data_IF_181245829566
#
_entry.id   IF_181245829566
#
_cell.length_a   1.000
_cell.length_b   1.000
_cell.length_c   1.000
_cell.angle_alpha   90.00
_cell.angle_beta   90.00
_cell.angle_gamma   90.00
#
_symmetry.space_group_name_H-M   'P 1'
#
loop_
_entity.id
_entity.type
_entity.pdbx_description
1 polymer ?
#
# COMPACT_ATOMS: atom_id res chain seq x y z
N UNK A 1 35.56 0.89 75.99
CA UNK A 1 34.27 1.31 75.38
C UNK A 1 34.28 0.88 73.79
N UNK A 2 33.09 0.05 74.07
CA UNK A 2 32.53 -0.60 72.79
C UNK A 2 31.85 0.50 71.72
N UNK A 3 32.63 -0.01 70.37
CA UNK A 3 31.89 0.97 68.93
C UNK A 3 30.71 0.31 68.83
N UNK A 4 29.12 1.04 68.46
CA UNK A 4 28.18 1.02 67.83
C UNK A 4 28.23 0.23 66.53
N UNK A 5 27.73 -0.28 65.98
CA UNK A 5 27.40 -0.86 64.93
C UNK A 5 26.92 0.41 63.39
N UNK A 6 26.88 0.58 62.59
CA UNK A 6 26.21 1.63 61.46
C UNK A 6 25.75 0.67 60.55
N UNK A 7 24.17 0.68 61.02
CA UNK A 7 23.29 0.27 59.77
C UNK A 7 23.54 0.95 58.39
N UNK A 8 23.73 0.43 57.88
CA UNK A 8 24.06 0.85 56.07
C UNK A 8 22.33 0.42 56.09
N UNK A 9 21.95 1.51 55.34
CA UNK A 9 20.47 1.26 54.29
C UNK A 9 20.45 1.26 53.04
N UNK A 10 20.44 0.37 52.62
CA UNK A 10 20.21 -0.66 51.33
C UNK A 10 18.58 0.04 50.81
N UNK A 11 18.81 1.33 50.17
CA UNK A 11 17.89 1.97 48.82
C UNK A 11 17.39 0.97 47.74
N UNK A 12 16.34 0.23 47.63
CA UNK A 12 16.18 -0.85 46.79
C UNK A 12 15.23 0.44 46.12
N UNK A 13 16.16 0.63 44.78
CA UNK A 13 15.89 1.25 43.53
C UNK A 13 14.99 -0.02 42.45
N UNK A 14 13.74 0.65 42.92
CA UNK A 14 12.57 0.01 42.08
C UNK A 14 12.90 0.68 40.63
N UNK A 15 13.62 -0.45 39.42
CA UNK A 15 13.45 -0.11 38.40
C UNK A 15 12.23 -0.48 37.93
N UNK A 16 11.29 0.90 37.59
CA UNK A 16 10.08 0.85 37.04
C UNK A 16 10.26 0.64 35.17
N UNK A 17 10.32 -0.73 35.17
CA UNK A 17 10.33 -0.60 33.95
C UNK A 17 8.91 -0.11 32.78
N UNK A 18 8.66 0.73 32.33
CA UNK A 18 7.89 1.62 31.61
C UNK A 18 7.77 0.28 29.80
N UNK A 19 6.73 -0.14 30.56
CA UNK A 19 6.43 -0.95 29.11
C UNK A 19 6.08 0.44 28.21
N UNK A 20 7.32 0.45 27.50
CA UNK A 20 6.84 1.56 25.52
C UNK A 20 5.94 0.21 25.74
N UNK A 21 4.90 1.07 24.93
CA UNK A 21 4.05 -0.46 24.38
C UNK A 21 4.37 -0.34 22.65
N UNK A 22 4.78 -1.49 22.23
CA UNK A 22 5.52 -2.33 20.91
C UNK A 22 4.44 -1.31 20.08
N UNK A 23 5.46 -0.59 18.86
CA UNK A 23 4.20 -0.29 18.14
C UNK A 23 3.72 -1.52 17.35
N UNK A 24 2.29 -1.38 17.56
CA UNK A 24 1.23 -2.86 17.22
C UNK A 24 1.27 -2.49 15.41
N UNK A 25 2.05 -3.06 14.70
CA UNK A 25 1.63 -3.16 14.18
C UNK A 25 0.32 -3.70 13.42
N UNK A 26 -0.35 -3.87 12.61
CA UNK A 26 -1.90 -4.28 12.20
C UNK A 26 -1.58 -6.01 12.55
N UNK A 27 -2.50 -6.66 12.62
CA UNK A 27 -2.25 -8.60 12.95
C UNK A 27 -1.53 -9.10 11.39
N UNK A 28 -2.35 -8.10 10.65
CA UNK A 28 -2.22 -8.67 8.77
C UNK A 28 -0.62 -7.91 8.63
N UNK A 29 -0.38 -6.69 8.65
CA UNK A 29 1.08 -6.84 8.54
C UNK A 29 1.79 -7.86 9.25
N UNK A 30 1.90 -8.18 10.22
CA UNK A 30 2.94 -9.44 11.06
C UNK A 30 2.31 -10.58 9.99
N UNK A 31 1.40 -10.87 9.70
CA UNK A 31 1.12 -12.44 9.71
C UNK A 31 1.69 -12.27 8.02
N UNK A 32 1.93 -10.97 6.80
CA UNK A 32 2.65 -10.61 5.82
C UNK A 32 4.29 -11.24 5.66
N UNK A 33 4.36 -10.10 7.21
CA UNK A 33 6.28 -10.77 7.40
C UNK A 33 6.37 -11.92 7.82
N UNK A 34 5.88 -12.47 8.85
CA UNK A 34 6.05 -13.90 9.30
C UNK A 34 6.15 -14.36 7.98
N UNK A 35 5.04 -14.46 6.93
CA UNK A 35 4.98 -15.58 5.77
C UNK A 35 6.01 -15.06 4.35
N UNK A 36 6.72 -13.84 4.93
CA UNK A 36 7.61 -13.04 3.86
C UNK A 36 7.08 -13.25 2.48
N UNK A 37 5.76 -12.88 2.48
CA UNK A 37 4.57 -12.79 1.54
C UNK A 37 3.75 -11.96 1.42
N UNK A 38 3.29 -11.05 0.12
CA UNK A 38 1.86 -10.64 0.55
C UNK A 38 0.84 -11.65 -0.62
N UNK A 39 -0.05 -11.46 -0.44
CA UNK A 39 -1.22 -12.49 -1.11
C UNK A 39 -2.15 -11.54 -1.39
N UNK A 40 -2.16 -11.03 -2.83
CA UNK A 40 -3.24 -10.21 -3.26
C UNK A 40 -4.09 -11.04 -4.41
N UNK A 41 -5.21 -10.00 -4.08
CA UNK A 41 -6.27 -10.76 -4.92
C UNK A 41 -6.89 -10.30 -6.60
N UNK A 42 -7.05 -10.53 -7.52
CA UNK A 42 -6.88 -9.64 -8.60
C UNK A 42 -7.38 -10.42 -9.41
N UNK A 43 -7.75 -9.53 -10.54
CA UNK A 43 -8.96 -9.80 -11.63
C UNK A 43 -8.13 -10.55 -12.59
N UNK A 44 -7.92 -11.91 -12.77
CA UNK A 44 -7.09 -12.42 -14.03
C UNK A 44 -7.02 -12.36 -15.30
N UNK A 45 -8.21 -11.75 -15.62
CA UNK A 45 -8.47 -12.14 -17.23
C UNK A 45 -8.59 -10.60 -17.77
N UNK A 46 -8.26 -9.27 -17.26
CA UNK A 46 -7.82 -8.16 -17.27
C UNK A 46 -7.30 -7.34 -18.04
N UNK A 47 -7.25 -7.31 -19.58
CA UNK A 47 -5.87 -6.63 -19.99
C UNK A 47 -5.52 -5.23 -19.79
N UNK A 48 -4.36 -4.98 -19.10
CA UNK A 48 -4.37 -3.54 -18.93
C UNK A 48 -4.23 -3.37 -17.05
N UNK A 49 -5.59 -4.05 -16.27
CA UNK A 49 -5.58 -3.50 -15.11
C UNK A 49 -4.83 -5.49 -14.74
N UNK A 50 -5.31 -6.61 -14.39
CA UNK A 50 -4.75 -7.82 -14.31
C UNK A 50 -4.93 -8.66 -14.81
N UNK A 51 -3.52 -9.06 -15.88
CA UNK A 51 -4.05 -10.20 -16.59
C UNK A 51 -2.46 -11.32 -16.31
N UNK A 52 -3.39 -12.34 -15.94
CA UNK A 52 -2.68 -13.92 -15.96
C UNK A 52 -2.03 -14.41 -17.79
N UNK A 53 -0.40 -14.47 -17.22
CA UNK A 53 0.06 -14.83 -19.20
C UNK A 53 0.47 -16.19 -19.25
N UNK A 54 0.21 -16.66 -20.49
CA UNK A 54 0.24 -18.28 -20.82
C UNK A 54 1.96 -18.81 -20.15
N UNK A 55 2.89 -17.80 -19.25
CA UNK A 55 4.31 -18.28 -18.77
C UNK A 55 3.61 -18.14 -17.29
N UNK A 56 2.23 -18.17 -17.04
CA UNK A 56 2.03 -17.73 -15.69
C UNK A 56 2.38 -16.50 -14.58
N UNK A 57 3.20 -15.88 -14.87
CA UNK A 57 3.17 -14.39 -14.37
C UNK A 57 1.75 -13.53 -14.51
N UNK A 58 2.20 -12.36 -13.50
CA UNK A 58 0.90 -11.33 -13.60
C UNK A 58 1.22 -10.24 -13.86
N UNK A 59 0.38 -9.57 -15.37
CA UNK A 59 0.92 -8.57 -15.53
C UNK A 59 -0.10 -7.01 -15.50
N UNK A 60 0.06 -5.96 -15.43
CA UNK A 60 -0.75 -4.86 -15.03
C UNK A 60 -0.93 -3.54 -14.19
N UNK A 61 -1.74 -2.85 -14.36
CA UNK A 61 -1.43 -1.69 -13.22
C UNK A 61 -1.98 -2.25 -12.26
N UNK A 62 -2.78 -3.25 -11.45
CA UNK A 62 -3.43 -3.37 -10.37
C UNK A 62 -2.44 -4.71 -9.84
N UNK A 63 -1.62 -5.31 -10.23
CA UNK A 63 -0.64 -6.12 -10.12
C UNK A 63 0.41 -5.80 -10.01
N UNK A 64 1.40 -3.90 -10.36
CA UNK A 64 1.87 -3.17 -9.89
C UNK A 64 1.56 -2.76 -8.70
N UNK A 65 0.21 -2.13 -8.30
CA UNK A 65 0.17 -1.91 -7.22
C UNK A 65 0.00 -3.02 -5.74
N UNK A 66 -0.51 -4.01 -6.32
CA UNK A 66 0.05 -5.18 -5.18
C UNK A 66 1.74 -5.02 -4.93
N UNK A 67 1.84 -5.20 -5.75
CA UNK A 67 4.30 -5.20 -5.72
C UNK A 67 4.46 -4.10 -5.18
N UNK A 68 3.92 -2.88 -5.34
CA UNK A 68 3.91 -1.52 -4.63
C UNK A 68 3.78 -1.51 -3.35
N UNK A 69 2.28 -2.57 -2.76
CA UNK A 69 2.54 -2.72 -1.14
C UNK A 69 3.41 -3.65 -0.58
N UNK A 70 3.82 -4.86 -1.59
CA UNK A 70 4.83 -5.47 -1.11
C UNK A 70 6.43 -5.05 -0.88
N UNK A 71 6.52 -4.02 -2.08
CA UNK A 71 7.63 -3.48 -1.78
C UNK A 71 8.12 -2.49 -0.51
N UNK A 72 7.06 -2.23 -0.37
CA UNK A 72 6.63 -0.76 1.51
C UNK A 72 6.67 -1.97 2.30
N UNK A 73 5.73 -2.84 2.43
CA UNK A 73 5.79 -3.76 3.77
C UNK A 73 6.58 -4.58 4.18
N UNK A 74 7.26 -5.43 2.64
CA UNK A 74 8.25 -6.81 2.56
C UNK A 74 9.52 -5.61 2.70
N UNK A 75 9.51 -4.66 1.83
CA UNK A 75 10.67 -4.55 1.24
C UNK A 75 11.48 -4.50 -0.63
N UNK A 76 10.56 -6.09 -1.25
CA UNK A 76 10.70 -6.91 -1.77
C UNK A 76 9.32 -6.32 -2.78
N UNK A 77 9.41 -6.13 -3.93
CA UNK A 77 8.07 -6.29 -4.91
C UNK A 77 8.15 -7.40 -5.74
N UNK A 78 9.27 -8.30 -5.70
CA UNK A 78 8.63 -9.98 -5.88
C UNK A 78 8.30 -10.55 -4.94
N UNK A 79 8.02 -10.68 -3.93
CA UNK A 79 7.27 -10.63 -1.92
C UNK A 79 6.43 -10.62 -2.58
N UNK A 80 5.16 -11.22 -3.64
CA UNK A 80 3.80 -11.38 -3.88
C UNK A 80 3.37 -12.62 -4.11
N UNK A 81 2.33 -12.85 -4.03
CA UNK A 81 1.52 -14.39 -4.31
C UNK A 81 0.34 -13.81 -5.26
N UNK A 82 -0.68 -14.10 -6.30
CA UNK A 82 -1.61 -13.40 -7.07
C UNK A 82 -2.33 -14.43 -7.30
N UNK A 83 -3.75 -14.27 -6.39
CA UNK A 83 -4.74 -14.97 -6.46
C UNK A 83 -5.99 -14.55 -7.48
N UNK A 84 -6.03 -15.42 -8.46
CA UNK A 84 -7.18 -14.94 -9.72
C UNK A 84 -8.58 -15.35 -8.53
N UNK A 85 -9.43 -14.17 -8.48
CA UNK A 85 -10.25 -14.02 -8.23
C UNK A 85 -11.31 -14.28 -9.31
N UNK A 86 -12.48 -14.55 -9.48
CA UNK A 86 -13.75 -14.24 -10.50
C UNK A 86 -14.44 -13.15 -9.42
N UNK A 87 -15.09 -13.58 -8.19
CA UNK A 87 -15.83 -12.45 -7.38
C UNK A 87 -15.08 -12.10 -6.08
N UNK A 88 -16.03 -11.23 -5.56
CA UNK A 88 -15.25 -10.46 -3.89
C UNK A 88 -16.06 -11.66 -3.08
N UNK A 89 -16.76 -12.38 -3.01
CA UNK A 89 -17.32 -13.27 -1.62
C UNK A 89 -15.81 -14.51 -1.90
N UNK A 90 -15.23 -14.62 -2.69
CA UNK A 90 -13.74 -15.50 -2.79
C UNK A 90 -12.80 -14.67 -1.21
N UNK A 91 -12.69 -13.20 -1.22
CA UNK A 91 -11.89 -12.83 -0.73
C UNK A 91 -12.43 -12.71 1.03
N UNK A 92 -14.05 -12.92 1.01
CA UNK A 92 -14.56 -13.00 2.53
C UNK A 92 -14.51 -14.78 3.04
N UNK A 93 -14.18 -15.43 2.49
CA UNK A 93 -14.31 -17.08 2.41
C UNK A 93 -12.77 -17.53 2.58
N UNK A 94 -11.66 -16.67 1.88
CA UNK A 94 -9.86 -17.11 2.21
C UNK A 94 -9.19 -15.92 2.80
N UNK A 95 -9.57 -16.59 4.42
CA UNK A 95 -8.53 -15.41 5.37
C UNK A 95 -7.02 -14.85 5.21
N UNK A 96 -6.60 -16.13 3.88
CA UNK A 96 -5.21 -15.88 3.61
C UNK A 96 -4.66 -14.68 2.91
N UNK A 97 -6.06 -14.24 1.89
CA UNK A 97 -5.83 -13.00 0.74
C UNK A 97 -5.90 -11.63 1.82
N UNK A 98 -4.80 -11.05 1.72
CA UNK A 98 -4.20 -10.11 2.57
C UNK A 98 -5.33 -8.65 2.38
N UNK A 99 -5.25 -8.25 0.87
CA UNK A 99 -5.70 -7.14 -0.08
C UNK A 99 -6.12 -7.74 -1.41
N UNK A 100 -7.42 -6.78 -1.93
CA UNK A 100 -8.05 -7.20 -3.72
C UNK A 100 -7.85 -5.61 -4.13
N UNK A 101 -7.25 -5.81 -5.02
CA UNK A 101 -7.12 -5.38 -6.22
C UNK A 101 -7.69 -5.57 -7.86
N UNK A 102 -9.67 -5.42 -7.72
CA UNK A 102 -10.08 -6.22 -9.10
C UNK A 102 -10.97 -5.57 -9.64
N UNK A 103 -10.19 -4.10 -10.11
CA UNK A 103 -11.17 -3.24 -10.98
C UNK A 103 -12.49 -2.95 -10.42
N UNK A 104 -12.62 -2.60 -8.83
CA UNK A 104 -14.43 -2.67 -8.29
C UNK A 104 -13.91 -0.89 -8.21
N UNK A 105 -15.61 -1.04 -8.26
CA UNK A 105 -16.09 0.15 -8.12
C UNK A 105 -16.45 0.61 -6.89
N UNK A 106 -16.06 1.40 -5.94
CA UNK A 106 -16.37 1.69 -5.07
C UNK A 106 -17.80 2.14 -4.57
N UNK A 107 -18.65 1.44 -3.87
CA UNK A 107 -20.15 1.27 -3.71
C UNK A 107 -20.28 1.15 -2.17
N UNK A 108 -21.58 2.08 -1.68
CA UNK A 108 -21.92 1.92 -0.43
C UNK A 108 -21.64 0.54 0.04
N UNK A 109 -22.91 -0.19 -1.01
CA UNK A 109 -23.98 -1.47 -1.39
C UNK A 109 -23.16 -2.59 -0.59
N UNK A 110 -21.22 -2.22 -1.12
CA UNK A 110 -20.52 -3.23 -0.89
C UNK A 110 -19.90 -2.66 0.90
N UNK A 111 -19.84 -1.78 1.29
CA UNK A 111 -19.56 -1.34 2.12
C UNK A 111 -20.14 -1.64 3.63
N UNK A 112 -21.94 -1.46 3.30
CA UNK A 112 -22.31 -1.51 4.21
C UNK A 112 -22.79 -2.30 5.20
N UNK A 113 -22.15 -3.19 4.62
CA UNK A 113 -22.15 -5.09 5.42
C UNK A 113 -21.33 -4.77 6.37
N UNK A 114 -20.50 -3.81 6.37
CA UNK A 114 -19.03 -3.73 7.52
C UNK A 114 -18.38 -5.10 8.07
N UNK A 115 -18.06 -5.99 6.87
CA UNK A 115 -16.96 -6.61 6.69
C UNK A 115 -15.51 -6.59 5.88
N UNK A 116 -16.14 -5.38 4.79
CA UNK A 116 -15.01 -5.12 3.93
C UNK A 116 -14.82 -3.17 4.14
N UNK A 117 -13.78 -2.53 3.84
CA UNK A 117 -14.04 -1.48 3.42
C UNK A 117 -12.90 -0.99 2.37
N UNK A 118 -13.28 0.11 1.28
CA UNK A 118 -12.16 0.24 0.10
C UNK A 118 -11.06 1.28 0.55
N UNK A 119 -10.22 1.05 0.16
CA UNK A 119 -8.62 1.81 0.00
C UNK A 119 -8.73 2.76 -0.70
N UNK A 120 -7.60 3.59 -0.94
CA UNK A 120 -7.24 4.75 -1.42
C UNK A 120 -8.02 4.78 -3.36
N UNK A 121 -8.80 5.68 -3.91
CA UNK A 121 -8.93 5.45 -5.21
C UNK A 121 -7.60 5.63 -6.03
N UNK A 122 -7.58 4.60 -6.59
CA UNK A 122 -6.22 4.12 -7.40
C UNK A 122 -6.67 4.54 -8.98
N UNK A 123 -8.20 4.79 -9.23
CA UNK A 123 -8.23 4.96 -10.55
C UNK A 123 -9.68 5.24 -11.40
N UNK A 124 -9.80 6.18 -12.11
CA UNK A 124 -11.27 6.72 -12.15
C UNK A 124 -11.77 5.91 -14.00
N UNK A 125 -13.16 5.22 -13.65
CA UNK A 125 -13.36 4.48 -15.30
C UNK A 125 -14.63 5.47 -15.62
N UNK A 126 -14.92 5.44 -17.29
CA UNK A 126 -15.85 5.77 -17.54
C UNK A 126 -17.19 4.91 -17.46
N UNK A 127 -18.29 4.97 -16.23
CA UNK A 127 -18.88 4.33 -15.61
C UNK A 127 -20.29 4.75 -16.59
N UNK A 128 -21.24 3.79 -16.22
CA UNK A 128 -22.43 4.21 -17.54
C UNK A 128 -23.50 5.86 -16.72
N UNK A 129 -23.93 6.19 -17.69
CA UNK A 129 -24.89 7.30 -18.11
C UNK A 129 -23.94 8.53 -17.64
N UNK A 130 -22.82 8.46 -18.23
CA UNK A 130 -21.45 9.46 -17.98
C UNK A 130 -21.05 9.94 -16.70
N UNK A 131 -21.23 9.09 -15.45
CA UNK A 131 -20.73 8.80 -14.21
C UNK A 131 -19.52 8.95 -14.39
N UNK A 132 -18.45 8.73 -13.78
CA UNK A 132 -17.33 8.68 -13.58
C UNK A 132 -17.04 7.45 -12.07
N UNK A 133 -16.57 6.29 -12.30
CA UNK A 133 -16.21 5.34 -11.29
C UNK A 133 -15.34 5.01 -10.69
N UNK A 134 -15.18 5.50 -9.22
CA UNK A 134 -13.87 5.34 -8.81
C UNK A 134 -13.73 4.11 -8.45
N UNK A 135 -12.35 3.36 -8.72
CA UNK A 135 -11.82 2.25 -8.56
C UNK A 135 -10.77 2.03 -7.21
N UNK A 136 -11.39 1.28 -6.39
CA UNK A 136 -10.69 1.05 -5.14
C UNK A 136 -10.17 -0.18 -4.59
N UNK A 137 -8.97 -0.49 -3.91
CA UNK A 137 -8.93 -1.92 -3.38
C UNK A 137 -9.84 -2.46 -1.90
N UNK A 138 -10.51 -3.31 -2.25
CA UNK A 138 -10.73 -3.93 -0.95
C UNK A 138 -9.89 -4.44 0.26
N UNK A 139 -10.12 -3.96 1.35
CA UNK A 139 -9.98 -4.72 2.24
C UNK A 139 -10.98 -5.27 3.31
N UNK A 140 -10.41 -5.83 4.34
CA UNK A 140 -10.79 -6.46 6.12
C UNK A 140 -11.36 -5.51 6.83
N UNK A 141 -12.44 -4.56 7.14
CA UNK A 141 -12.60 -3.68 7.77
C UNK A 141 -12.14 -4.14 9.47
N UNK A 142 -11.73 -4.96 9.94
CA UNK A 142 -10.99 -5.68 11.52
C UNK A 142 -9.39 -5.11 11.39
N UNK A 143 -8.98 -4.42 10.08
CA UNK A 143 -7.60 -4.27 10.30
C UNK A 143 -7.12 -2.24 9.78
N UNK A 144 -7.93 -2.15 10.51
CA UNK A 144 -7.36 -0.43 10.34
C UNK A 144 -5.88 0.01 9.75
N UNK A 145 -5.24 -0.84 10.93
CA UNK A 145 -3.27 -0.06 10.15
C UNK A 145 -3.32 -0.42 9.26
N UNK A 146 -3.42 -1.79 8.60
CA UNK A 146 -3.39 -2.19 6.82
C UNK A 146 -4.04 -1.52 6.14
N UNK A 147 -5.16 -1.44 6.44
CA UNK A 147 -5.94 0.04 5.42
C UNK A 147 -5.29 1.31 5.50
N UNK A 148 -4.21 1.81 6.61
CA UNK A 148 -4.02 3.24 6.50
C UNK A 148 -2.59 2.99 5.62
N UNK A 149 -1.77 1.86 5.60
CA UNK A 149 -0.37 1.33 5.10
C UNK A 149 -0.77 1.37 3.66
N UNK A 150 -1.99 0.92 2.99
CA UNK A 150 -2.51 0.84 1.84
C UNK A 150 -3.12 2.02 1.15
N UNK A 151 -3.47 2.69 2.19
CA UNK A 151 -3.59 4.30 1.49
C UNK A 151 -2.42 4.50 1.41
N UNK A 152 -1.77 5.05 2.20
CA UNK A 152 -0.18 5.95 2.07
C UNK A 152 0.44 5.35 1.09
N UNK A 153 0.69 3.67 0.63
CA UNK A 153 1.64 3.51 -0.54
C UNK A 153 1.05 3.84 -1.67
N UNK A 154 -0.35 3.82 -2.07
CA UNK A 154 -0.91 4.16 -3.58
C UNK A 154 -0.74 5.90 -3.29
N UNK A 155 -0.72 6.53 -2.33
CA UNK A 155 -0.27 7.80 -2.28
C UNK A 155 1.13 8.31 -2.39
N UNK A 156 1.96 7.49 -1.86
CA UNK A 156 3.35 7.92 -2.16
C UNK A 156 3.64 7.33 -3.84
N UNK A 157 2.85 6.69 -4.59
CA UNK A 157 3.10 6.40 -5.87
C UNK A 157 2.41 8.06 -6.43
N UNK A 158 1.70 8.50 -6.11
CA UNK A 158 1.39 9.52 -6.41
C UNK A 158 2.21 11.13 -6.47
N UNK A 159 2.50 11.03 -4.92
CA UNK A 159 3.25 12.02 -4.47
C UNK A 159 4.73 11.95 -5.45
N UNK A 160 5.30 10.47 -5.66
CA UNK A 160 6.18 10.37 -6.31
C UNK A 160 6.02 11.31 -8.40
N UNK A 161 5.19 10.89 -8.50
CA UNK A 161 4.45 11.28 -9.60
C UNK A 161 4.51 12.82 -9.41
N UNK A 162 4.04 13.37 -8.60
CA UNK A 162 3.82 14.64 -8.35
C UNK A 162 5.26 15.58 -8.20
N UNK A 163 6.19 15.10 -7.69
CA UNK A 163 7.85 15.55 -7.92
C UNK A 163 8.50 14.90 -8.86
N UNK A 164 8.00 14.16 -10.08
CA UNK A 164 8.59 13.99 -11.43
C UNK A 164 9.88 12.47 -10.71
N UNK A 165 9.89 12.41 -9.59
CA UNK A 165 10.59 11.35 -8.81
C UNK A 165 10.09 9.83 -9.74
N UNK A 166 11.08 9.75 -10.81
CA UNK A 166 10.69 8.21 -11.76
C UNK A 166 11.80 7.19 -10.57
N UNK A 167 11.42 5.92 -11.30
CA UNK A 167 12.32 4.84 -11.06
C UNK A 167 13.53 4.98 -10.42
N UNK A 168 14.31 5.65 -11.96
CA UNK A 168 15.82 6.05 -12.33
C UNK A 168 16.17 6.82 -11.17
N UNK A 169 15.07 7.98 -10.65
CA UNK A 169 15.81 9.17 -9.71
C UNK A 169 15.29 8.66 -8.18
N UNK A 170 15.08 7.62 -8.11
CA UNK A 170 14.62 7.34 -6.64
C UNK A 170 15.68 7.11 -5.69
N UNK A 171 16.92 6.89 -6.31
CA UNK A 171 17.90 7.07 -5.53
C UNK A 171 18.77 8.37 -4.83
N UNK A 172 17.75 9.25 -5.70
CA UNK A 172 19.16 10.85 -5.08
C UNK A 172 18.84 11.11 -4.08
N UNK A 173 20.01 11.84 -3.32
CA UNK A 173 20.16 12.74 -2.34
C UNK A 173 19.39 13.72 -1.88
N UNK A 174 18.62 14.15 -3.22
CA UNK A 174 18.44 15.62 -3.43
C UNK A 174 16.55 15.48 -3.21
N UNK A 175 16.46 14.92 -2.31
CA UNK A 175 14.67 14.86 -2.35
C UNK A 175 13.91 15.96 -2.03
N UNK A 176 12.61 16.15 -2.31
CA UNK A 176 11.49 17.40 -1.87
C UNK A 176 11.33 16.93 -0.50
N UNK A 177 11.53 18.43 -0.43
CA UNK A 177 11.21 18.58 1.06
C UNK A 177 10.20 18.03 1.64
N UNK A 178 8.81 17.81 0.70
CA UNK A 178 7.64 17.70 1.19
C UNK A 178 7.00 15.72 1.25
N UNK A 179 8.48 15.29 0.27
CA UNK A 179 8.38 14.04 -0.13
C UNK A 179 9.03 13.49 1.60
N UNK A 180 8.32 12.18 2.02
CA UNK A 180 8.40 11.32 3.15
C UNK A 180 9.84 11.28 3.67
N UNK A 181 10.13 11.74 4.92
CA UNK A 181 11.57 11.01 5.34
C UNK A 181 11.62 9.66 5.96
N UNK A 182 12.94 8.90 5.64
CA UNK A 182 12.97 7.82 5.92
C UNK A 182 12.24 6.98 7.04
N UNK A 183 12.09 7.52 8.43
CA UNK A 183 11.31 7.46 9.28
C UNK A 183 9.98 7.50 9.24
N UNK A 184 9.48 8.57 7.89
CA UNK A 184 7.74 8.35 8.40
C UNK A 184 7.41 6.96 7.85
N UNK A 185 6.15 6.39 8.80
CA UNK A 185 5.52 5.28 8.53
C UNK A 185 6.07 4.43 10.01
N UNK A 186 7.02 4.17 10.08
CA UNK A 186 7.37 3.73 11.39
C UNK A 186 6.57 3.22 12.33
N UNK A 187 5.90 3.97 12.95
CA UNK A 187 4.72 4.29 13.65
C UNK A 187 3.45 2.86 12.91
N UNK A 188 3.43 3.00 11.89
CA UNK A 188 2.58 2.10 11.00
C UNK A 188 3.06 0.87 10.98
N UNK A 189 4.54 0.43 11.29
CA UNK A 189 5.08 -0.73 11.03
C UNK A 189 6.05 -0.82 9.84
N UNK A 190 5.89 0.49 8.89
CA UNK A 190 6.46 0.47 7.65
C UNK A 190 7.98 0.76 7.97
N UNK A 191 8.88 0.10 7.39
CA UNK A 191 10.85 0.18 7.35
C UNK A 191 10.88 1.07 6.77
N UNK A 192 12.02 1.39 7.15
CA UNK A 192 12.50 3.15 6.86
C UNK A 192 13.06 3.28 5.58
N UNK A 193 12.47 3.90 4.62
CA UNK A 193 12.50 4.05 3.53
C UNK A 193 11.86 3.44 2.73
N UNK A 194 10.82 3.52 3.26
CA UNK A 194 9.83 2.34 2.42
C UNK A 194 9.23 3.25 1.32
N UNK A 195 9.26 4.13 0.75
CA UNK A 195 8.67 5.13 -0.11
C UNK A 195 9.74 5.13 -0.85
N UNK A 196 11.09 5.78 -0.95
CA UNK A 196 11.70 5.62 -2.06
C UNK A 196 12.01 3.96 -2.49
N UNK A 197 12.82 2.83 -1.86
CA UNK A 197 13.07 1.73 -2.18
C UNK A 197 11.28 1.12 -2.68
N UNK A 198 10.21 1.24 -2.55
CA UNK A 198 9.30 1.48 -3.06
C UNK A 198 9.35 1.85 -4.91
N UNK A 199 9.34 3.57 -4.82
CA UNK A 199 9.47 4.21 -6.09
C UNK A 199 10.36 3.55 -7.21
N UNK A 200 11.60 3.19 -6.45
CA UNK A 200 13.22 2.82 -6.89
C UNK A 200 12.67 0.97 -8.03
N UNK A 201 11.27 0.56 -6.83
CA UNK A 201 11.30 -1.02 -7.59
C UNK A 201 9.97 -1.04 -8.68
N UNK A 202 8.88 -0.24 -8.17
CA UNK A 202 8.14 -0.63 -9.43
C UNK A 202 7.54 0.87 -10.03
N UNK A 203 8.39 2.13 -9.44
CA UNK A 203 7.85 3.50 -10.31
C UNK A 203 7.14 4.50 -9.54
N UNK A 204 6.69 5.63 -10.62
CA UNK A 204 5.69 6.12 -9.76
C UNK A 204 4.37 5.99 -10.22
N UNK A 205 3.30 6.39 -10.36
CA UNK A 205 2.17 6.09 -10.70
C UNK A 205 1.70 6.14 -12.08
N UNK A 206 2.49 7.32 -12.69
CA UNK A 206 2.49 7.91 -14.35
C UNK A 206 3.43 6.59 -14.81
N UNK A 207 4.37 6.16 -14.37
CA UNK A 207 5.10 5.08 -14.96
C UNK A 207 4.37 3.86 -14.85
N UNK A 208 3.75 3.76 -14.04
CA UNK A 208 2.44 2.19 -13.52
C UNK A 208 1.44 2.75 -14.71
N UNK A 209 1.26 3.60 -14.98
CA UNK A 209 0.00 3.71 -15.59
C UNK A 209 0.18 3.68 -16.97
N UNK A 210 1.39 4.05 -17.52
CA UNK A 210 2.07 4.22 -18.93
C UNK A 210 2.22 2.90 -19.56
N UNK A 211 2.91 1.74 -18.53
CA UNK A 211 3.13 0.57 -19.14
C UNK A 211 2.30 -0.46 -19.02
N UNK A 212 1.49 0.17 -18.36
CA UNK A 212 0.24 -0.83 -18.55
C UNK A 212 -0.85 -0.23 -19.59
N UNK A 213 -1.34 0.95 -19.71
CA UNK A 213 -2.38 1.01 -20.08
C UNK A 213 -2.17 2.76 -21.20
N UNK A 214 -0.49 2.45 -21.28
CA UNK A 214 -0.26 3.76 -22.40
C UNK A 214 -0.29 3.59 -23.58
N UNK A 215 0.24 4.44 -24.50
CA UNK A 215 -0.29 4.07 -26.32
C UNK A 215 0.16 2.65 -26.97
N UNK A 216 1.14 2.26 -25.79
CA UNK A 216 1.51 1.18 -26.41
C UNK A 216 0.98 0.12 -25.54
N UNK A 217 0.51 0.11 -24.59
CA UNK A 217 -0.14 -1.37 -24.40
C UNK A 217 -1.65 -2.04 -25.18
N UNK A 218 -1.40 -3.48 -24.50
CA UNK A 218 -2.76 -4.07 -25.55
C UNK A 218 -3.88 -3.56 -25.51
N UNK A 219 -4.60 -2.79 -24.32
CA UNK A 219 -5.76 -1.73 -24.62
C UNK A 219 -5.43 -0.80 -23.95
N UNK A 220 -4.97 0.35 -24.88
CA UNK A 220 -4.32 1.59 -24.66
C UNK A 220 -5.56 2.30 -24.35
N UNK A 221 -5.98 3.51 -22.59
CA UNK A 221 -6.59 4.11 -22.17
C UNK A 221 -6.04 5.53 -21.83
N UNK A 222 -6.15 6.48 -22.32
CA UNK A 222 -5.97 7.69 -22.13
C UNK A 222 -5.94 8.08 -20.73
N UNK A 223 -5.26 8.65 -19.89
CA UNK A 223 -5.36 8.88 -19.21
C UNK A 223 -6.75 9.78 -18.51
N UNK A 224 -7.39 10.18 -19.58
CA UNK A 224 -8.48 11.25 -19.00
C UNK A 224 -8.65 12.00 -17.61
N UNK A 225 -9.65 11.57 -16.26
CA UNK A 225 -9.68 11.67 -15.12
C UNK A 225 -8.71 11.14 -14.00
N UNK A 226 -7.86 10.39 -14.55
CA UNK A 226 -6.19 9.63 -13.98
C UNK A 226 -5.25 10.10 -14.27
N UNK A 227 -5.36 11.49 -15.02
CA UNK A 227 -4.41 12.52 -14.76
C UNK A 227 -4.15 13.38 -13.27
N UNK A 228 -3.24 13.61 -12.73
CA UNK A 228 -2.83 14.62 -11.43
C UNK A 228 -4.03 16.20 -11.88
N UNK A 229 -4.33 16.43 -10.61
CA UNK A 229 -5.52 17.39 -10.71
C UNK A 229 -4.35 18.82 -11.03
N UNK A 230 -3.13 19.16 -11.30
CA UNK A 230 -2.53 20.02 -11.42
C UNK A 230 -2.43 20.42 -13.05
N UNK A 231 -2.97 18.99 -13.96
CA UNK A 231 -3.21 18.53 -14.90
C UNK A 231 -4.48 18.39 -15.71
N UNK A 232 -5.35 18.73 -14.99
CA UNK A 232 -7.14 18.60 -15.27
C UNK A 232 -7.37 17.54 -15.09
N UNK A 233 -6.84 16.57 -14.32
CA UNK A 233 -7.55 14.92 -13.59
C UNK A 233 -7.94 15.07 -12.34
N UNK A 234 -8.70 13.76 -11.42
CA UNK A 234 -8.46 14.06 -10.20
C UNK A 234 -7.61 13.22 -9.57
N UNK A 235 -6.52 13.21 -9.73
CA UNK A 235 -5.87 12.14 -9.33
C UNK A 235 -5.33 13.70 -7.76
N UNK A 236 -5.09 13.45 -6.98
CA UNK A 236 -4.76 14.17 -5.81
C UNK A 236 -4.16 13.26 -4.90
N UNK A 237 -2.56 13.62 -4.84
CA UNK A 237 -1.64 12.59 -3.76
C UNK A 237 -2.18 13.86 -2.23
N UNK A 238 -2.12 12.85 -1.07
CA UNK A 238 -2.19 13.29 -0.06
C UNK A 238 -0.44 13.56 0.64
N UNK A 239 -0.96 14.29 1.70
CA UNK A 239 0.71 14.68 3.01
C UNK A 239 1.27 13.56 3.34
N UNK A 240 2.44 13.00 2.94
CA UNK A 240 2.90 12.13 3.51
C UNK A 240 3.94 12.73 5.30
N UNK A 241 3.51 14.07 5.19
CA UNK A 241 4.82 14.47 6.16
C UNK A 241 3.94 15.00 7.46
#
# INVERSE_FOLDING_TARGET
MPLRPVRRLVVLVFFLCVLVPGTQAGARLDAIRQHEVLVCGVAAQDPGFAQRQPDGRFQGLEVDLCRAVAAAVLGSSTQVRFVALDTVHEFLDDPRIDLVFHRLSWALTREAPGQLEFGPVYFFEAGKQGRLEPLAPLLRSDDADFSRIVRWVVHALLEAEWHAIRRSDAGRADMPLSWPADDTGMALGLPPGWARRMVAQVGNYAEIYERNLGPGAQQPLPRGPNRLWREGGLMVPLLLH
#
